data_IF_946167693605
#
_entry.id   IF_946167693605
#
_cell.length_a   1.000
_cell.length_b   1.000
_cell.length_c   1.000
_cell.angle_alpha   90.00
_cell.angle_beta   90.00
_cell.angle_gamma   90.00
#
_symmetry.space_group_name_H-M   'P 1'
#
loop_
_entity.id
_entity.type
_entity.pdbx_description
1 polymer ?
#
# COMPACT_ATOMS: atom_id res chain seq x y z
N UNK A 1 7.98 -21.88 -1.21
CA UNK A 1 7.44 -21.76 -2.17
C UNK A 1 7.68 -20.44 -2.90
N UNK A 2 8.54 -19.88 -3.51
CA UNK A 2 8.82 -18.50 -4.19
C UNK A 2 7.71 -18.26 -4.80
N UNK A 3 7.07 -17.10 -4.10
CA UNK A 3 6.16 -16.54 -4.91
C UNK A 3 6.96 -15.92 -6.08
N UNK A 4 6.52 -16.07 -7.45
CA UNK A 4 7.39 -15.19 -8.79
C UNK A 4 6.49 -13.75 -8.67
N UNK A 5 5.41 -13.97 -8.22
CA UNK A 5 5.25 -12.11 -8.26
C UNK A 5 5.62 -11.59 -7.11
N UNK A 6 6.21 -11.46 -6.30
CA UNK A 6 6.18 -10.69 -4.88
C UNK A 6 7.03 -9.55 -5.88
N UNK A 7 6.91 -8.60 -5.20
CA UNK A 7 7.50 -7.30 -5.59
C UNK A 7 7.69 -6.54 -4.00
N UNK A 8 8.78 -5.79 -4.49
CA UNK A 8 9.49 -4.83 -3.82
C UNK A 8 8.76 -3.03 -3.34
N UNK A 9 7.97 -3.20 -2.43
CA UNK A 9 6.79 -1.64 -3.13
C UNK A 9 7.68 -0.19 -1.67
N UNK A 10 8.07 0.83 -2.36
CA UNK A 10 8.19 1.43 -1.56
C UNK A 10 6.54 2.02 -1.23
N UNK A 11 6.69 2.86 0.12
CA UNK A 11 5.27 3.33 0.38
C UNK A 11 5.94 4.55 1.53
N UNK A 12 5.15 5.68 0.84
CA UNK A 12 5.35 6.97 1.58
C UNK A 12 4.87 6.80 3.14
N UNK A 13 5.13 7.50 4.10
CA UNK A 13 4.30 8.10 4.74
C UNK A 13 2.72 8.55 5.22
N UNK A 14 3.27 10.24 5.38
CA UNK A 14 2.48 11.57 5.62
C UNK A 14 1.90 11.38 4.36
N UNK A 15 0.22 11.68 4.30
CA UNK A 15 -0.75 12.06 3.54
C UNK A 15 -0.60 10.55 2.67
N UNK A 16 0.14 9.27 3.12
CA UNK A 16 -0.19 7.77 2.36
C UNK A 16 -0.40 6.85 3.35
N UNK A 17 -0.18 6.86 4.75
CA UNK A 17 -0.38 5.80 5.59
C UNK A 17 -0.63 6.71 6.91
N UNK A 18 -0.35 7.79 6.98
CA UNK A 18 -1.36 8.29 7.63
C UNK A 18 -1.82 9.76 6.86
N UNK A 19 -2.74 10.38 7.90
CA UNK A 19 -2.92 12.13 7.49
C UNK A 19 -1.78 12.84 7.32
N UNK A 20 -1.24 13.46 6.47
CA UNK A 20 -0.40 14.54 6.29
C UNK A 20 -0.53 16.00 7.84
N UNK A 21 0.48 15.46 8.59
CA UNK A 21 0.22 16.16 10.06
C UNK A 21 1.93 16.67 10.52
N UNK A 22 2.98 16.35 9.72
CA UNK A 22 4.55 16.24 9.98
C UNK A 22 4.71 17.89 10.19
N UNK A 23 5.04 17.49 11.64
CA UNK A 23 5.91 16.69 12.04
C UNK A 23 5.54 15.75 13.10
N UNK A 24 4.11 15.92 13.39
CA UNK A 24 3.24 14.78 14.41
C UNK A 24 2.92 13.82 13.33
N UNK A 25 2.26 12.92 13.98
CA UNK A 25 1.96 11.87 13.28
C UNK A 25 0.36 11.56 12.88
N UNK A 26 0.07 11.83 12.38
CA UNK A 26 -1.76 12.06 11.61
C UNK A 26 -2.17 10.93 11.97
N UNK A 27 -3.86 10.89 11.66
CA UNK A 27 -4.82 9.32 12.28
C UNK A 27 -4.55 8.45 10.47
N UNK A 28 -4.32 7.35 10.85
CA UNK A 28 -4.05 6.25 9.67
C UNK A 28 -5.08 6.68 8.85
N UNK A 29 -4.72 6.44 7.60
CA UNK A 29 -5.36 6.43 6.72
C UNK A 29 -6.41 5.24 6.41
N UNK A 30 -7.67 5.11 5.80
CA UNK A 30 -8.78 4.46 6.28
C UNK A 30 -8.17 2.91 5.72
N UNK A 31 -8.08 1.54 6.17
CA UNK A 31 -7.24 0.61 5.52
C UNK A 31 -5.89 0.34 4.91
N UNK A 32 -5.30 1.29 5.93
CA UNK A 32 -3.94 1.59 5.63
C UNK A 32 -3.44 0.30 5.92
N UNK A 33 -3.57 0.03 7.32
CA UNK A 33 -2.57 -1.42 7.52
C UNK A 33 -2.89 -2.05 7.90
N UNK A 34 -4.33 -2.61 7.52
CA UNK A 34 -5.25 -3.76 6.98
C UNK A 34 -4.66 -4.35 5.32
N UNK A 35 -4.60 -3.18 4.87
CA UNK A 35 -3.96 -3.35 3.74
C UNK A 35 -2.05 -3.66 3.35
N UNK A 36 -1.45 -2.59 4.16
CA UNK A 36 -0.21 -3.54 4.38
C UNK A 36 0.29 -4.50 4.78
N UNK A 37 -0.43 -4.91 5.51
CA UNK A 37 -0.05 -6.29 6.41
C UNK A 37 -0.60 -7.20 5.48
N UNK A 38 -1.74 -7.36 4.46
CA UNK A 38 -2.27 -7.83 3.56
C UNK A 38 -1.05 -8.07 2.25
N UNK A 39 -0.47 -6.95 2.33
CA UNK A 39 0.32 -7.12 0.83
C UNK A 39 1.79 -8.00 1.08
N UNK A 40 1.65 -8.17 2.25
CA UNK A 40 3.25 -9.00 3.19
C UNK A 40 2.57 -10.40 3.45
N UNK A 41 1.43 -10.41 3.84
CA UNK A 41 1.12 -11.81 3.70
C UNK A 41 0.85 -12.02 2.10
N UNK A 42 0.88 -11.42 1.26
CA UNK A 42 0.50 -12.27 -0.04
C UNK A 42 2.33 -12.10 -0.85
N UNK A 43 3.33 -12.04 0.07
CA UNK A 43 4.79 -12.01 0.11
C UNK A 43 5.84 -10.96 -0.58
N UNK A 44 4.59 -9.81 -0.60
CA UNK A 44 5.22 -8.75 -0.77
C UNK A 44 6.23 -8.13 -0.06
N UNK A 45 7.69 -7.14 -0.32
CA UNK A 45 8.21 -6.47 0.72
C UNK A 45 7.88 -4.96 0.87
N UNK A 46 8.06 -4.42 1.51
CA UNK A 46 7.52 -3.20 2.43
C UNK A 46 8.83 -2.43 2.32
N UNK A 47 9.19 -1.27 1.49
CA UNK A 47 10.07 -0.16 2.08
C UNK A 47 9.23 1.19 2.69
N UNK A 48 9.78 1.49 3.47
CA UNK A 48 9.28 2.80 4.47
C UNK A 48 10.33 3.84 3.46
N UNK A 49 9.24 4.61 2.51
CA UNK A 49 10.23 5.40 1.86
C UNK A 49 9.64 6.84 1.68
N UNK A 50 10.33 7.35 2.99
CA UNK A 50 9.78 8.58 3.49
C UNK A 50 10.46 10.10 3.56
N UNK A 51 10.28 10.87 3.56
CA UNK A 51 11.47 12.02 3.87
C UNK A 51 11.77 12.50 5.66
N UNK A 52 10.82 11.59 6.29
CA UNK A 52 11.31 12.09 7.78
C UNK A 52 13.04 11.50 8.03
N UNK A 53 13.44 11.90 8.82
CA UNK A 53 14.41 11.60 9.25
C UNK A 53 14.58 11.67 10.26
N UNK A 54 15.98 11.16 11.17
CA UNK A 54 16.36 10.68 12.55
C UNK A 54 15.53 10.23 13.39
N UNK A 55 15.69 11.47 14.61
CA UNK A 55 14.11 11.20 15.25
C UNK A 55 12.62 10.72 14.65
N UNK A 56 12.32 11.65 14.11
CA UNK A 56 11.14 11.59 13.66
C UNK A 56 10.89 10.50 12.31
N UNK A 57 11.75 10.01 11.67
CA UNK A 57 12.01 8.53 11.53
C UNK A 57 11.38 7.14 12.34
N UNK A 58 12.60 7.33 13.00
CA UNK A 58 11.82 6.34 14.30
C UNK A 58 10.66 6.46 14.97
N UNK A 59 10.11 7.39 15.00
CA UNK A 59 8.85 7.53 15.34
C UNK A 59 7.69 6.96 14.53
N UNK A 60 7.65 7.46 13.11
CA UNK A 60 6.92 6.56 12.41
C UNK A 60 7.31 4.75 11.86
N UNK A 61 8.55 4.56 12.13
CA UNK A 61 8.86 3.15 12.06
C UNK A 61 8.32 2.50 13.57
N UNK A 62 8.62 3.15 14.23
CA UNK A 62 7.74 2.49 15.34
C UNK A 62 6.13 2.40 15.39
N UNK A 63 5.40 3.61 14.91
CA UNK A 63 4.26 3.61 15.24
C UNK A 63 3.75 2.43 14.09
N UNK A 64 4.46 2.42 12.82
CA UNK A 64 4.12 1.22 11.99
C UNK A 64 3.99 0.29 12.62
N UNK A 65 5.04 -0.42 13.52
CA UNK A 65 5.36 -1.78 14.31
C UNK A 65 4.56 -1.80 15.27
N UNK A 66 4.08 -0.66 16.07
CA UNK A 66 2.44 -1.14 16.91
C UNK A 66 1.60 -1.32 16.39
N UNK A 67 1.01 -0.83 15.05
CA UNK A 67 -0.24 -1.47 14.15
C UNK A 67 0.18 -2.71 13.38
N UNK A 68 1.33 -3.47 13.93
CA UNK A 68 1.60 -4.70 12.88
C UNK A 68 2.42 -4.75 11.45
N UNK A 69 2.51 -3.43 11.33
CA UNK A 69 3.27 -3.76 10.11
C UNK A 69 4.86 -3.44 10.23
N UNK A 70 6.13 -4.27 9.81
CA UNK A 70 7.44 -4.08 10.19
C UNK A 70 7.85 -3.81 8.79
N UNK A 71 8.53 -3.32 8.29
CA UNK A 71 9.42 -2.96 6.93
C UNK A 71 10.54 -3.63 6.94
N UNK A 72 10.34 -3.96 5.63
CA UNK A 72 11.54 -5.07 5.23
C UNK A 72 13.03 -3.98 5.53
N UNK A 73 12.87 -2.82 4.61
CA UNK A 73 14.22 -1.57 4.69
C UNK A 73 13.17 0.08 4.80
N UNK A 74 14.28 0.59 5.42
CA UNK A 74 13.52 2.27 5.67
C UNK A 74 14.60 2.72 5.15
N UNK A 75 14.32 3.61 4.40
CA UNK A 75 14.88 4.82 3.07
C UNK A 75 15.95 4.37 2.48
N UNK A 76 16.17 2.81 2.61
CA UNK A 76 17.01 2.38 1.42
C UNK A 76 16.53 0.97 0.73
N UNK A 77 17.69 0.68 -0.23
CA UNK A 77 16.81 -0.38 -1.13
C UNK A 77 16.62 -1.80 -0.43
N UNK A 78 17.62 -2.30 0.61
CA UNK A 78 17.72 -3.38 1.43
C UNK A 78 17.81 -2.96 2.48
N UNK A 79 17.55 -3.96 3.78
CA UNK A 79 17.98 -3.74 5.14
C UNK A 79 19.40 -3.20 5.36
N UNK A 80 20.57 -3.75 4.84
CA UNK A 80 22.22 -3.83 5.19
C UNK A 80 22.80 -2.74 3.99
N UNK A 81 21.50 -1.55 3.47
CA UNK A 81 22.72 -0.61 2.43
C UNK A 81 23.29 -0.16 3.35
N UNK A 82 24.41 -0.14 2.86
CA UNK A 82 25.71 1.18 3.46
C UNK A 82 25.29 2.78 2.47
N UNK A 83 24.77 3.49 2.53
CA UNK A 83 24.82 4.59 1.73
C UNK A 83 26.00 5.18 1.41
N UNK A 84 26.44 5.29 0.08
CA UNK A 84 27.63 6.15 0.27
C UNK A 84 27.50 6.73 -1.34
N UNK A 85 27.51 8.01 -1.59
CA UNK A 85 27.00 8.85 -2.85
C UNK A 85 28.06 9.09 -4.09
N UNK A 86 29.16 8.17 -3.42
CA UNK A 86 30.15 7.53 -4.64
C UNK A 86 30.12 6.36 -5.61
N UNK A 87 29.12 5.47 -5.07
CA UNK A 87 28.74 4.36 -5.39
C UNK A 87 27.34 3.93 -5.23
N UNK A 88 26.56 4.96 -4.54
CA UNK A 88 24.68 4.05 -4.66
C UNK A 88 24.34 5.65 -4.97
N UNK A 89 23.05 5.39 -5.60
CA UNK A 89 22.25 6.45 -6.06
C UNK A 89 21.56 6.87 -4.53
N UNK A 90 21.26 7.99 -4.56
CA UNK A 90 20.47 8.45 -3.73
C UNK A 90 18.88 7.97 -4.08
N UNK A 91 18.08 8.12 -5.56
CA UNK A 91 16.85 7.08 -5.26
C UNK A 91 17.30 5.59 -5.00
N UNK A 92 16.24 4.99 -4.02
CA UNK A 92 16.07 3.50 -4.22
C UNK A 92 15.09 2.60 -5.07
N UNK A 93 15.35 1.76 -5.01
CA UNK A 93 15.46 0.55 -6.25
C UNK A 93 14.17 -0.27 -5.26
N UNK A 94 12.78 0.10 -6.32
CA UNK A 94 11.82 -0.70 -6.03
C UNK A 94 10.88 -0.71 -7.08
N UNK A 95 10.08 -2.02 -6.91
CA UNK A 95 9.44 -2.19 -7.93
C UNK A 95 8.09 -1.16 -8.05
N UNK A 96 7.58 -0.99 -7.17
CA UNK A 96 6.30 0.52 -6.87
C UNK A 96 6.44 1.06 -6.14
N UNK A 97 6.18 2.57 -6.41
CA UNK A 97 5.93 3.65 -5.71
C UNK A 97 4.40 3.66 -4.96
N UNK A 98 4.17 3.56 -3.90
CA UNK A 98 2.98 4.36 -3.17
C UNK A 98 3.13 5.75 -2.16
N UNK A 99 2.75 6.56 -3.55
CA UNK A 99 3.09 7.70 -2.41
C UNK A 99 1.76 8.94 -2.62
N UNK A 100 1.18 9.78 -1.78
CA UNK A 100 -0.33 10.91 -2.19
C UNK A 100 0.36 11.70 -3.18
N UNK A 101 1.55 12.00 -3.27
CA UNK A 101 2.13 12.75 -4.86
C UNK A 101 2.68 12.47 -6.07
N UNK A 102 2.19 11.08 -6.20
CA UNK A 102 2.34 10.69 -7.15
C UNK A 102 1.13 11.37 -8.68
N UNK A 103 1.53 11.34 -9.48
CA UNK A 103 0.61 11.96 -10.93
C UNK A 103 -0.61 11.26 -10.74
N UNK A 104 -1.70 12.02 -10.50
CA UNK A 104 -3.25 11.74 -10.32
C UNK A 104 -3.43 11.26 -8.95
N UNK A 105 -2.60 11.74 -7.82
CA UNK A 105 -3.08 11.99 -6.31
C UNK A 105 -3.22 10.30 -5.74
N UNK A 106 -3.29 9.78 -4.23
CA UNK A 106 -3.49 8.99 -3.74
C UNK A 106 -5.14 8.45 -4.12
N UNK A 107 -5.08 7.07 -4.80
CA UNK A 107 -6.33 6.42 -5.07
C UNK A 107 -7.25 6.11 -3.83
N UNK A 108 -6.43 5.88 -2.65
CA UNK A 108 -6.96 5.40 -1.20
C UNK A 108 -6.52 3.82 -1.58
N UNK A 109 -6.56 2.97 -0.04
CA UNK A 109 -5.86 1.58 -0.19
C UNK A 109 -6.44 0.62 -0.61
N UNK A 110 -8.21 0.78 -0.33
CA UNK A 110 -8.37 -0.17 -1.63
C UNK A 110 -8.18 -0.35 -2.52
N UNK A 111 -8.54 0.58 -3.21
CA UNK A 111 -8.03 0.58 -4.88
C UNK A 111 -6.35 0.46 -5.10
N UNK A 112 -5.56 0.75 -4.32
CA UNK A 112 -4.16 0.30 -4.20
C UNK A 112 -3.81 -1.08 -4.19
N UNK A 113 -4.70 -1.71 -3.08
CA UNK A 113 -4.96 -3.44 -3.25
C UNK A 113 -5.03 -3.96 -4.35
N UNK A 114 -6.71 -3.75 -4.82
CA UNK A 114 -7.08 -3.79 -5.96
C UNK A 114 -6.34 -4.13 -7.41
N UNK A 115 -5.06 -2.50 -7.44
CA UNK A 115 -4.34 -2.79 -8.53
C UNK A 115 -3.24 -3.70 -8.42
N UNK A 116 -2.94 -4.16 -7.34
CA UNK A 116 -1.15 -4.82 -7.17
C UNK A 116 -1.41 -5.97 -7.26
N UNK A 117 -3.04 -6.99 -6.15
CA UNK A 117 -3.60 -8.16 -6.38
C UNK A 117 -3.97 -8.44 -7.82
N UNK A 118 -4.07 -7.53 -9.05
CA UNK A 118 -4.39 -8.00 -10.35
C UNK A 118 -6.11 -8.29 -10.14
N UNK A 119 -6.68 -8.28 -8.72
CA UNK A 119 -8.03 -8.58 -8.97
C UNK A 119 -8.68 -7.64 -9.69
N UNK A 120 -8.96 -7.16 -10.41
CA UNK A 120 -10.17 -6.17 -10.86
C UNK A 120 -11.24 -6.63 -10.31
N UNK A 121 -11.76 -5.06 -10.15
CA UNK A 121 -13.82 -5.48 -9.35
C UNK A 121 -14.42 -5.54 -11.00
N UNK A 122 -14.18 -5.87 -12.18
CA UNK A 122 -14.82 -6.23 -12.81
C UNK A 122 -14.94 -7.57 -12.82
N UNK A 123 -13.83 -8.66 -12.40
CA UNK A 123 -13.86 -10.12 -12.43
C UNK A 123 -14.65 -10.89 -10.98
N UNK A 124 -15.50 -10.26 -10.18
CA UNK A 124 -16.48 -10.53 -9.79
C UNK A 124 -17.82 -10.41 -10.10
N UNK A 125 -18.00 -9.73 -11.31
CA UNK A 125 -19.51 -9.46 -11.98
C UNK A 125 -19.01 -10.58 -13.69
N UNK A 126 -18.22 -10.53 -14.02
CA UNK A 126 -18.03 -11.69 -15.18
C UNK A 126 -18.61 -12.88 -15.16
N UNK A 127 -19.13 -13.68 -13.69
CA UNK A 127 -19.30 -14.71 -13.42
C UNK A 127 -20.12 -15.34 -12.92
N UNK A 128 -21.97 -14.53 -13.35
CA UNK A 128 -22.87 -15.60 -13.13
C UNK A 128 -24.05 -14.19 -13.65
N UNK A 129 -25.37 -14.36 -14.86
CA UNK A 129 -25.98 -13.84 -14.97
C UNK A 129 -27.21 -13.81 -13.56
N UNK A 130 -27.19 -12.41 -12.78
CA UNK A 130 -28.49 -12.65 -12.34
C UNK A 130 -29.68 -12.63 -13.15
N UNK A 131 -29.98 -13.63 -12.52
CA UNK A 131 -31.58 -14.42 -12.82
C UNK A 131 -32.63 -13.03 -12.25
N UNK A 132 -33.27 -12.22 -13.00
CA UNK A 132 -33.96 -11.54 -12.22
C UNK A 132 -35.32 -12.15 -12.41
N UNK A 133 -36.02 -12.64 -11.09
CA UNK A 133 -37.23 -13.63 -11.36
C UNK A 133 -37.78 -12.47 -11.24
N UNK A 134 -38.56 -12.13 -12.67
CA UNK A 134 -39.80 -11.86 -13.25
C UNK A 134 -41.01 -12.08 -12.14
N UNK A 135 -41.30 -11.09 -11.35
CA UNK A 135 -42.28 -11.10 -10.36
C UNK A 135 -43.65 -11.29 -12.09
N UNK A 136 -44.36 -12.24 -11.68
CA UNK A 136 -45.57 -11.99 -12.45
C UNK A 136 -46.74 -11.30 -11.85
N UNK A 137 -46.54 -10.27 -12.00
CA UNK A 137 -47.58 -9.38 -11.41
C UNK A 137 -49.19 -9.33 -12.44
N UNK A 138 -50.09 -9.63 -11.71
CA UNK A 138 -51.60 -10.02 -11.95
C UNK A 138 -52.23 -8.31 -11.79
N UNK A 139 -52.65 -7.87 -13.08
CA UNK A 139 -53.61 -7.11 -13.17
C UNK A 139 -54.42 -8.14 -14.85
N UNK A 140 -55.77 -8.24 -15.27
CA UNK A 140 -57.34 -7.50 -14.70
C UNK A 140 -57.24 -6.07 -14.42
N UNK A 141 -57.36 -5.04 -15.30
CA UNK A 141 -58.69 -5.30 -15.70
C UNK A 141 -58.49 -4.51 -17.38
#
# INVERSE_FOLDING_TARGET
MINQDSKIIAVDFDGTIVEDKYPDIGKPMLFAFDTLRKLQEDGHRLILWTYRYGSKLQEAVDFCAENGVEFYAVNCSFTEEEFNMKTASRKINADLFIDDRNIGGFPGWGQVYHMISGESPDNESAGKPVKTKKKKGLFRF
#
